data_IF_724688052826
#
_entry.id   IF_724688052826
#
_cell.length_a   1.000
_cell.length_b   1.000
_cell.length_c   1.000
_cell.angle_alpha   90.00
_cell.angle_beta   90.00
_cell.angle_gamma   90.00
#
_symmetry.space_group_name_H-M   'P 1'
#
loop_
_entity.id
_entity.type
_entity.pdbx_description
1 polymer ?
#
# COMPACT_ATOMS: atom_id res chain seq x y z
N UNK A 1 -20.97 -5.43 1.86
CA UNK A 1 -21.73 -6.31 1.54
C UNK A 1 -22.09 -7.26 2.18
N UNK A 2 -21.94 -7.49 3.29
CA UNK A 2 -23.35 -8.14 4.40
C UNK A 2 -24.50 -7.91 4.83
N UNK A 3 -24.83 -6.75 4.26
CA UNK A 3 -26.17 -5.85 4.61
C UNK A 3 -26.82 -6.12 4.16
N UNK A 4 -26.73 -6.36 2.72
CA UNK A 4 -27.94 -6.14 1.65
C UNK A 4 -27.55 -7.29 0.58
N UNK A 5 -26.77 -8.04 0.33
CA UNK A 5 -26.79 -9.30 -0.67
C UNK A 5 -26.60 -10.44 -0.30
N UNK A 6 -25.90 -10.80 1.26
CA UNK A 6 -25.30 -11.70 1.73
C UNK A 6 -24.09 -12.33 1.93
N UNK A 7 -23.42 -11.96 0.55
CA UNK A 7 -22.22 -12.18 0.46
C UNK A 7 -21.32 -12.22 1.32
N UNK A 8 -20.04 -12.83 1.54
CA UNK A 8 -18.81 -13.04 2.17
C UNK A 8 -18.05 -12.20 1.60
N UNK A 9 -17.74 -10.82 2.63
CA UNK A 9 -17.08 -9.86 2.32
C UNK A 9 -15.69 -9.98 1.69
N UNK A 10 -14.97 -10.94 3.02
CA UNK A 10 -13.73 -11.60 1.84
C UNK A 10 -13.45 -12.42 1.17
N UNK A 11 -14.56 -13.27 0.32
CA UNK A 11 -14.89 -13.92 -0.82
C UNK A 11 -14.62 -12.84 -1.85
N UNK A 12 -15.68 -11.87 -1.52
CA UNK A 12 -15.79 -10.93 -2.47
C UNK A 12 -14.91 -10.19 -2.79
N UNK A 13 -14.24 -9.46 -1.86
CA UNK A 13 -13.06 -8.52 -2.20
C UNK A 13 -11.72 -9.49 -2.67
N UNK A 14 -11.68 -10.71 -2.25
CA UNK A 14 -10.10 -11.36 -3.20
C UNK A 14 -11.09 -11.66 -4.64
N UNK A 15 -12.14 -12.30 -5.07
CA UNK A 15 -12.86 -11.94 -6.04
C UNK A 15 -12.78 -10.76 -6.98
N UNK A 16 -12.97 -9.98 -6.40
CA UNK A 16 -12.79 -8.52 -7.14
C UNK A 16 -11.32 -8.07 -7.50
N UNK A 17 -10.08 -8.76 -6.67
CA UNK A 17 -8.74 -8.41 -7.70
C UNK A 17 -8.36 -9.04 -8.75
N UNK A 18 -9.64 -10.67 -8.79
CA UNK A 18 -9.50 -11.14 -10.11
C UNK A 18 -9.97 -10.87 -11.08
N UNK A 19 -11.14 -10.31 -10.48
CA UNK A 19 -11.89 -9.39 -11.79
C UNK A 19 -11.22 -8.21 -12.44
N UNK A 20 -10.86 -7.15 -11.10
CA UNK A 20 -9.95 -6.06 -11.80
C UNK A 20 -8.92 -6.51 -12.54
N UNK A 21 -8.19 -7.27 -12.25
CA UNK A 21 -6.69 -8.04 -12.94
C UNK A 21 -7.58 -8.40 -14.44
N UNK A 22 -8.68 -9.43 -14.59
CA UNK A 22 -9.21 -9.69 -15.85
C UNK A 22 -9.75 -8.53 -16.61
N UNK A 23 -10.41 -7.07 -16.12
CA UNK A 23 -10.58 -6.40 -17.00
C UNK A 23 -9.35 -5.09 -16.83
N UNK A 24 -8.16 -5.47 -16.31
CA UNK A 24 -7.31 -4.60 -17.10
C UNK A 24 -6.42 -5.57 -18.30
N UNK A 25 -6.65 -6.76 -18.49
CA UNK A 25 -6.27 -7.94 -19.34
C UNK A 25 -6.91 -7.03 -20.63
N UNK A 26 -8.05 -7.09 -20.66
CA UNK A 26 -9.22 -6.71 -21.31
C UNK A 26 -9.30 -5.40 -21.99
N UNK A 27 -8.84 -4.39 -20.90
CA UNK A 27 -8.51 -2.79 -21.54
C UNK A 27 -6.73 -3.08 -22.22
N UNK A 28 -5.92 -3.67 -21.89
CA UNK A 28 -4.98 -3.88 -22.78
C UNK A 28 -5.16 -4.84 -23.80
N UNK A 29 -6.15 -5.32 -24.10
CA UNK A 29 -6.36 -5.83 -25.52
C UNK A 29 -7.55 -5.33 -26.29
N UNK A 30 -7.92 -4.39 -25.75
CA UNK A 30 -8.51 -3.25 -26.95
C UNK A 30 -7.57 -2.28 -27.51
N UNK A 31 -7.49 -2.18 -29.07
CA UNK A 31 -7.68 -1.45 -29.75
C UNK A 31 -6.37 -0.14 -29.45
N UNK A 32 -8.05 0.32 -28.68
CA UNK A 32 -7.47 2.13 -28.24
C UNK A 32 -5.83 2.04 -27.03
N UNK A 33 -5.61 0.95 -26.56
CA UNK A 33 -4.60 1.08 -25.23
C UNK A 33 -3.55 -0.32 -25.77
N UNK A 34 -3.93 -0.95 -26.80
CA UNK A 34 -2.54 -1.81 -27.06
C UNK A 34 -1.97 -1.33 -28.14
N UNK A 35 -0.54 -1.65 -27.71
CA UNK A 35 0.68 -1.05 -28.52
C UNK A 35 0.28 -2.18 -30.03
N UNK A 36 0.29 -0.75 -30.95
CA UNK A 36 0.31 -1.42 -32.51
C UNK A 36 1.76 -1.90 -32.95
N UNK A 37 1.05 -3.48 -33.49
CA UNK A 37 2.07 -4.55 -34.15
C UNK A 37 2.48 -5.26 -32.99
N UNK A 38 2.23 -5.54 -31.46
CA UNK A 38 2.23 -6.45 -30.52
C UNK A 38 0.83 -7.12 -30.13
N UNK A 39 1.28 -8.52 -30.27
CA UNK A 39 0.40 -9.93 -29.51
C UNK A 39 -0.06 -9.91 -28.34
N UNK A 40 1.18 -9.24 -27.47
CA UNK A 40 0.95 -8.91 -25.68
C UNK A 40 0.32 -8.03 -25.56
N UNK A 41 -0.61 -8.29 -24.48
CA UNK A 41 -0.98 -7.56 -23.89
C UNK A 41 -0.51 -6.31 -22.82
N UNK A 42 0.30 -5.40 -23.56
CA UNK A 42 1.48 -4.28 -23.18
C UNK A 42 0.38 -2.86 -24.37
N UNK A 43 0.46 -2.26 -23.23
CA UNK A 43 -0.47 -0.72 -23.68
C UNK A 43 1.27 0.34 -24.53
N UNK A 44 0.22 1.43 -25.11
CA UNK A 44 0.82 2.02 -26.09
C UNK A 44 2.01 2.31 -24.74
N UNK A 45 3.38 3.08 -25.24
CA UNK A 45 4.21 3.55 -24.93
C UNK A 45 3.89 5.09 -24.38
N UNK A 46 4.20 5.52 -23.07
CA UNK A 46 3.92 6.82 -22.60
C UNK A 46 4.87 7.58 -23.54
N UNK A 47 5.00 8.94 -24.23
CA UNK A 47 5.44 9.70 -24.58
C UNK A 47 6.72 10.48 -24.09
N UNK A 48 7.85 10.78 -24.91
CA UNK A 48 9.34 11.19 -23.77
C UNK A 48 8.46 12.46 -22.74
N UNK A 49 7.64 13.20 -23.39
CA UNK A 49 6.94 14.40 -22.40
C UNK A 49 6.25 14.04 -21.80
N UNK A 50 5.65 12.98 -21.42
CA UNK A 50 4.54 12.23 -20.20
C UNK A 50 5.27 10.87 -19.51
N UNK A 51 7.15 11.30 -19.17
CA UNK A 51 7.69 10.34 -18.45
C UNK A 51 7.67 11.23 -17.11
N UNK A 52 7.70 11.02 -16.11
CA UNK A 52 8.14 11.51 -14.96
C UNK A 52 9.51 12.01 -14.70
N UNK A 53 9.88 13.15 -14.72
CA UNK A 53 11.27 13.79 -14.70
C UNK A 53 11.78 12.93 -13.79
N UNK A 54 13.43 12.61 -14.01
CA UNK A 54 14.02 11.88 -13.46
C UNK A 54 14.83 12.81 -12.34
N UNK A 55 15.15 12.16 -11.05
CA UNK A 55 15.18 13.14 -10.15
C UNK A 55 16.56 13.46 -10.41
N UNK A 56 17.42 12.59 -10.27
CA UNK A 56 19.37 12.55 -10.56
C UNK A 56 19.54 12.73 -12.16
N UNK A 57 18.94 13.61 -13.24
CA UNK A 57 19.20 13.42 -14.28
C UNK A 57 20.34 14.78 -14.51
N UNK A 58 20.45 15.67 -13.64
CA UNK A 58 21.91 16.58 -13.43
C UNK A 58 22.94 16.19 -13.15
N UNK A 59 23.15 14.98 -12.69
CA UNK A 59 24.09 14.45 -12.21
C UNK A 59 24.71 13.36 -13.32
N UNK A 60 25.71 14.29 -14.38
CA UNK A 60 25.80 13.52 -15.54
C UNK A 60 27.19 12.33 -15.09
N UNK A 61 26.82 11.30 -15.38
CA UNK A 61 27.20 9.99 -15.62
C UNK A 61 26.58 8.46 -14.51
N UNK A 62 24.87 8.78 -14.02
CA UNK A 62 24.88 7.84 -13.60
C UNK A 62 23.86 7.27 -13.61
N UNK A 63 23.27 6.78 -15.49
CA UNK A 63 22.48 6.14 -15.89
C UNK A 63 21.52 4.99 -15.12
N UNK A 64 21.97 4.83 -13.79
CA UNK A 64 21.63 3.83 -13.19
C UNK A 64 20.88 3.75 -12.30
N UNK A 65 20.78 5.19 -11.80
CA UNK A 65 19.77 5.86 -10.74
C UNK A 65 18.23 5.73 -11.40
N UNK A 66 17.67 5.06 -10.99
CA UNK A 66 16.30 5.08 -11.77
C UNK A 66 15.23 6.21 -10.70
N UNK A 67 15.61 7.12 -10.17
CA UNK A 67 14.83 7.93 -9.40
C UNK A 67 14.05 8.45 -10.05
N UNK A 68 13.12 8.35 -9.70
CA UNK A 68 11.86 9.04 -10.78
C UNK A 68 11.03 10.37 -9.73
N UNK A 69 10.49 11.60 -10.14
CA UNK A 69 9.99 12.29 -9.46
C UNK A 69 8.91 12.02 -8.61
N UNK A 70 7.94 11.21 -8.92
CA UNK A 70 7.58 10.20 -8.25
C UNK A 70 7.41 9.54 -6.37
N UNK A 71 9.25 10.02 -6.36
CA UNK A 71 9.45 9.79 -5.17
C UNK A 71 8.52 11.04 -4.06
N UNK A 72 8.40 12.25 -4.92
CA UNK A 72 7.98 13.36 -4.32
C UNK A 72 6.41 13.29 -4.28
N UNK A 73 5.73 12.77 -5.35
CA UNK A 73 4.95 12.31 -5.51
C UNK A 73 4.48 11.38 -4.09
N UNK A 74 5.12 10.37 -3.55
CA UNK A 74 4.78 9.29 -2.64
C UNK A 74 5.07 10.56 -1.28
N UNK A 75 6.29 11.16 -1.23
CA UNK A 75 6.05 11.99 0.28
C UNK A 75 4.69 13.30 0.26
N UNK A 76 4.25 13.58 -0.75
CA UNK A 76 3.22 14.33 -0.69
C UNK A 76 1.96 13.77 -0.43
N UNK A 77 1.63 12.42 -0.58
CA UNK A 77 0.46 11.47 -0.60
C UNK A 77 1.01 11.16 1.03
N UNK A 78 1.93 10.45 1.54
CA UNK A 78 2.11 10.47 2.81
C UNK A 78 1.96 11.52 3.95
N UNK A 79 2.16 12.96 3.38
CA UNK A 79 2.11 14.38 3.94
C UNK A 79 0.15 14.48 3.90
N UNK A 80 -0.25 14.18 2.79
CA UNK A 80 -1.64 14.16 2.52
C UNK A 80 -2.05 12.90 3.51
N UNK A 81 -2.25 11.82 3.61
CA UNK A 81 -2.44 10.57 4.86
C UNK A 81 -2.40 11.05 6.15
N UNK A 82 -1.37 11.74 6.22
CA UNK A 82 -1.00 11.85 7.48
C UNK A 82 -1.69 13.22 8.21
N UNK A 83 -1.80 13.84 7.41
CA UNK A 83 -2.37 15.39 8.02
C UNK A 83 -4.23 15.23 7.71
N UNK A 84 -4.48 13.71 6.63
CA UNK A 84 -6.25 13.76 7.00
C UNK A 84 -6.25 12.66 8.28
N UNK A 85 -5.41 12.20 8.62
CA UNK A 85 -5.55 11.61 9.52
C UNK A 85 -5.42 12.36 11.37
N UNK A 86 -4.37 13.09 10.92
CA UNK A 86 -4.03 13.82 12.14
C UNK A 86 -5.16 15.21 12.61
N UNK A 87 -5.45 15.60 11.88
CA UNK A 87 -6.21 17.11 11.29
C UNK A 87 -7.13 17.18 11.15
N UNK A 88 -8.17 16.20 10.69
CA UNK A 88 -9.90 16.27 9.64
C UNK A 88 -10.51 15.18 10.61
N UNK A 89 -12.24 15.75 10.90
CA UNK A 89 -12.98 15.20 11.33
C UNK A 89 -13.11 13.78 10.96
N UNK A 90 -12.51 13.51 9.62
CA UNK A 90 -12.96 12.13 8.68
C UNK A 90 -11.58 11.11 9.32
N UNK A 91 -10.49 11.78 9.40
CA UNK A 91 -9.59 10.86 10.24
C UNK A 91 -9.79 10.78 11.53
N UNK A 92 -10.14 10.98 11.98
CA UNK A 92 -11.04 10.81 14.06
C UNK A 92 -11.93 9.65 13.51
N UNK A 93 -13.24 10.22 13.13
CA UNK A 93 -13.92 9.11 12.50
C UNK A 93 -13.30 7.51 12.12
N UNK A 94 -12.33 7.74 10.86
CA UNK A 94 -11.78 6.39 10.64
C UNK A 94 -10.89 5.58 11.80
N UNK A 95 -10.60 6.39 12.56
CA UNK A 95 -9.68 5.28 13.80
C UNK A 95 -10.64 5.23 14.62
N UNK A 96 -11.88 6.12 15.00
CA UNK A 96 -12.23 5.74 16.04
C UNK A 96 -13.48 3.84 15.49
N UNK A 97 -13.73 4.70 14.31
CA UNK A 97 -14.60 2.96 13.87
C UNK A 97 -13.32 1.66 13.01
N UNK A 98 -12.15 2.13 13.31
CA UNK A 98 -10.99 0.34 13.11
C UNK A 98 -10.81 0.44 14.13
N UNK A 99 -10.53 0.97 15.56
CA UNK A 99 -10.57 0.81 16.67
C UNK A 99 -11.80 -0.27 17.73
N UNK A 100 -12.66 0.51 17.31
CA UNK A 100 -14.02 -0.53 17.71
C UNK A 100 -15.10 -0.17 16.56
N UNK A 101 -15.65 -0.92 16.02
CA UNK A 101 -16.86 -0.32 15.07
C UNK A 101 -18.18 -0.40 15.78
N UNK A 102 -18.14 -1.10 16.75
CA UNK A 102 -19.92 -0.94 17.83
C UNK A 102 -19.58 0.33 18.32
N UNK A 103 -18.78 0.55 19.61
CA UNK A 103 -18.36 1.54 20.02
C UNK A 103 -18.88 2.94 18.99
N UNK A 104 -18.39 2.71 17.71
CA UNK A 104 -18.59 4.23 16.82
C UNK A 104 -19.65 3.88 16.34
N UNK A 105 -20.38 3.27 16.30
CA UNK A 105 -21.81 3.32 15.84
C UNK A 105 -22.63 3.89 16.85
N UNK A 106 -22.24 2.83 17.99
CA UNK A 106 -23.40 4.08 19.42
C UNK A 106 -22.67 5.58 19.26
N UNK A 107 -21.47 5.61 19.48
CA UNK A 107 -21.35 7.17 19.16
C UNK A 107 -21.80 8.25 18.13
N UNK A 108 -22.68 7.63 17.29
CA UNK A 108 -23.79 8.45 15.91
C UNK A 108 -22.56 8.14 14.72
N UNK A 109 -21.34 7.05 14.78
CA UNK A 109 -21.01 7.70 13.59
C UNK A 109 -21.36 7.09 12.77
N UNK A 110 -21.52 7.52 11.43
CA UNK A 110 -21.80 6.21 10.07
C UNK A 110 -20.47 5.19 9.50
N UNK A 111 -20.48 4.38 10.16
CA UNK A 111 -19.83 3.13 10.03
C UNK A 111 -19.91 2.53 8.96
N UNK A 112 -20.46 2.43 8.07
CA UNK A 112 -20.79 2.08 6.72
C UNK A 112 -20.02 3.08 6.01
N UNK A 113 -20.44 4.35 5.95
CA UNK A 113 -20.02 5.31 4.74
C UNK A 113 -18.58 5.52 5.42
N UNK A 114 -18.52 5.58 6.35
CA UNK A 114 -16.91 5.14 6.54
C UNK A 114 -15.81 4.44 5.87
N UNK A 115 -16.57 3.41 6.37
CA UNK A 115 -15.57 2.00 4.88
C UNK A 115 -15.51 2.10 3.66
N UNK A 116 -17.02 2.50 3.48
CA UNK A 116 -16.85 3.45 1.32
C UNK A 116 -15.77 4.30 1.25
N UNK A 117 -16.05 5.12 2.56
CA UNK A 117 -14.92 6.57 2.11
C UNK A 117 -13.78 5.88 2.17
N UNK A 118 -13.36 4.89 3.11
CA UNK A 118 -11.99 4.46 3.42
C UNK A 118 -11.08 3.34 1.87
N UNK A 119 -12.14 2.71 1.51
CA UNK A 119 -12.04 1.97 0.52
C UNK A 119 -11.75 2.86 -0.53
N UNK A 120 -12.38 4.25 -1.16
CA UNK A 120 -12.05 5.39 -2.33
C UNK A 120 -10.97 5.93 -1.40
N UNK A 121 -10.54 6.32 -0.58
CA UNK A 121 -9.16 6.75 -0.36
C UNK A 121 -8.19 5.74 -0.72
N UNK A 122 -8.13 4.60 0.23
CA UNK A 122 -7.04 3.41 -0.48
C UNK A 122 -6.92 3.09 -2.24
N UNK A 123 -8.32 2.78 -2.68
CA UNK A 123 -7.85 2.94 -4.47
C UNK A 123 -7.61 4.00 -4.71
N UNK A 124 -8.07 5.28 -4.35
CA UNK A 124 -7.02 6.34 -4.96
C UNK A 124 -5.12 6.41 -4.84
N UNK A 125 -5.25 6.01 -3.47
CA UNK A 125 -3.61 6.01 -3.01
C UNK A 125 -3.11 4.80 -4.04
N UNK A 126 -3.77 4.01 -4.59
CA UNK A 126 -3.01 2.64 -4.91
C UNK A 126 -3.18 2.82 -6.72
N UNK A 127 -3.91 3.87 -6.86
CA UNK A 127 -4.19 4.26 -8.26
C UNK A 127 -3.04 5.02 -8.72
N UNK A 128 -2.79 6.01 -7.58
CA UNK A 128 -1.62 6.92 -7.99
C UNK A 128 -0.14 6.23 -7.91
N UNK A 129 -0.36 5.07 -6.81
CA UNK A 129 0.84 4.52 -7.07
C UNK A 129 1.39 3.79 -8.55
N UNK A 130 0.33 3.11 -8.44
CA UNK A 130 0.30 2.27 -9.89
C UNK A 130 0.76 3.23 -11.30
N UNK A 131 0.18 4.38 -11.23
CA UNK A 131 0.36 5.77 -12.47
C UNK A 131 1.40 6.07 -12.17
N UNK A 132 2.38 6.20 -11.03
CA UNK A 132 3.58 6.30 -10.88
C UNK A 132 4.58 5.53 -10.85
N UNK A 133 4.49 4.05 -10.90
CA UNK A 133 5.29 3.41 -12.24
C UNK A 133 5.03 2.74 -13.21
N UNK A 134 4.53 2.94 -14.24
CA UNK A 134 3.69 2.92 -15.02
C UNK A 134 4.32 4.33 -15.82
N UNK A 135 4.50 5.49 -15.47
CA UNK A 135 4.72 6.82 -16.37
C UNK A 135 6.12 7.26 -15.42
N UNK A 136 6.54 6.28 -14.64
CA UNK A 136 8.15 6.67 -14.07
C UNK A 136 9.06 5.66 -14.47
N UNK A 137 8.87 4.24 -13.85
CA UNK A 137 10.20 2.92 -14.21
C UNK A 137 9.66 2.18 -15.59
N UNK A 138 8.65 2.00 -15.66
CA UNK A 138 8.17 1.20 -17.10
C UNK A 138 8.05 1.75 -18.76
N UNK A 139 7.31 2.58 -18.41
CA UNK A 139 7.61 3.48 -19.60
C UNK A 139 5.66 3.14 -20.61
N UNK A 140 5.25 1.69 -19.90
CA UNK A 140 3.70 1.35 -20.30
C UNK A 140 3.69 0.08 -19.45
N UNK A 141 2.36 0.30 -19.63
CA UNK A 141 1.04 -0.65 -18.18
C UNK A 141 0.82 -2.16 -19.03
N UNK A 142 1.34 -2.95 -18.48
CA UNK A 142 1.10 -4.46 -18.41
C UNK A 142 0.33 -5.08 -17.47
N UNK A 143 -0.29 -6.21 -17.95
CA UNK A 143 -0.94 -6.79 -16.81
C UNK A 143 -0.12 -7.51 -15.38
N UNK A 144 1.12 -7.55 -15.73
CA UNK A 144 2.09 -7.51 -14.36
C UNK A 144 2.33 -7.01 -13.50
N UNK A 145 1.59 -5.35 -13.99
CA UNK A 145 2.29 -3.70 -13.49
C UNK A 145 1.75 -4.11 -12.04
N UNK A 146 0.82 -4.98 -11.61
CA UNK A 146 0.45 -4.52 -9.89
C UNK A 146 1.04 -5.75 -9.44
N UNK A 147 2.11 -6.84 -9.97
CA UNK A 147 2.83 -8.05 -9.31
C UNK A 147 2.65 -8.05 -8.11
N UNK A 148 3.65 -8.27 -7.22
CA UNK A 148 3.40 -8.61 -6.01
C UNK A 148 3.69 -7.20 -4.95
N UNK A 149 3.58 -6.02 -5.30
CA UNK A 149 3.54 -4.45 -4.49
C UNK A 149 2.64 -4.90 -3.83
N UNK A 150 1.43 -5.14 -4.20
CA UNK A 150 -0.05 -4.94 -3.21
C UNK A 150 0.72 -5.84 -2.03
N UNK A 151 0.98 -7.13 -2.16
CA UNK A 151 0.90 -7.80 -0.75
C UNK A 151 2.36 -6.95 -0.24
N UNK A 152 3.48 -6.99 -0.83
CA UNK A 152 4.26 -6.58 0.26
C UNK A 152 4.49 -5.29 0.70
N UNK A 153 3.65 -4.40 0.04
CA UNK A 153 2.86 -3.02 0.91
C UNK A 153 2.04 -3.86 2.59
N UNK A 154 1.28 -4.85 2.58
CA UNK A 154 1.01 -5.58 3.96
C UNK A 154 2.05 -4.91 5.04
N UNK A 155 3.00 -6.29 4.08
CA UNK A 155 3.79 -6.24 5.46
C UNK A 155 4.39 -5.30 5.79
N UNK A 156 4.80 -3.73 4.77
CA UNK A 156 5.56 -2.73 5.01
C UNK A 156 4.31 -1.60 6.10
N UNK A 157 3.17 -2.04 5.45
CA UNK A 157 2.21 -1.67 6.66
C UNK A 157 2.44 -2.20 8.18
N UNK A 158 2.04 -3.26 8.27
CA UNK A 158 2.31 -3.78 9.85
C UNK A 158 3.97 -3.26 10.13
N UNK A 159 4.95 -3.26 9.56
CA UNK A 159 6.36 -2.99 9.98
C UNK A 159 6.47 -1.63 10.44
N UNK A 160 5.44 -0.37 9.85
CA UNK A 160 5.10 0.77 10.28
C UNK A 160 4.39 0.66 11.42
N UNK A 161 3.75 -0.21 11.35
CA UNK A 161 2.43 -0.22 12.61
C UNK A 161 1.10 1.00 12.58
N UNK A 162 0.69 0.69 10.99
CA UNK A 162 -0.07 1.55 10.53
C UNK A 162 -0.07 3.18 10.55
N UNK A 163 1.20 3.43 11.04
CA UNK A 163 1.98 4.71 11.23
C UNK A 163 1.99 5.59 10.35
N UNK A 164 1.93 6.67 9.29
CA UNK A 164 1.96 7.16 8.47
C UNK A 164 3.19 7.68 7.72
N UNK A 165 4.31 8.07 9.00
CA UNK A 165 5.76 8.04 9.49
C UNK A 165 6.31 6.65 8.82
N UNK A 166 6.08 5.70 10.08
CA UNK A 166 6.51 4.41 10.04
C UNK A 166 6.35 3.61 8.74
N UNK A 167 4.89 3.67 8.14
CA UNK A 167 4.90 2.62 7.04
C UNK A 167 6.02 3.45 5.69
N UNK A 168 6.15 4.73 5.64
CA UNK A 168 7.38 5.60 4.98
C UNK A 168 8.49 4.95 5.14
N UNK A 169 9.33 4.93 6.33
CA UNK A 169 9.96 4.57 6.72
C UNK A 169 10.37 3.05 6.62
N UNK A 170 9.46 2.02 6.41
CA UNK A 170 9.67 0.94 6.28
C UNK A 170 9.34 0.60 4.59
N UNK A 171 8.95 1.24 3.98
CA UNK A 171 8.77 1.32 2.58
C UNK A 171 10.14 1.53 1.81
N UNK A 172 10.74 2.68 2.43
CA UNK A 172 12.02 3.15 1.87
C UNK A 172 12.65 1.97 2.13
N UNK A 173 12.91 0.92 3.24
CA UNK A 173 13.34 -0.08 4.10
C UNK A 173 13.50 -1.16 2.58
N UNK A 174 12.24 -1.73 2.56
CA UNK A 174 11.98 -2.42 1.51
C UNK A 174 12.06 -2.03 -0.02
N UNK A 175 11.78 -0.91 -0.17
CA UNK A 175 12.43 -0.27 -1.60
C UNK A 175 14.14 -0.43 -2.10
N UNK A 176 15.03 0.12 -0.66
CA UNK A 176 16.18 -0.23 -1.01
C UNK A 176 16.78 -1.39 -1.09
N UNK A 177 16.40 -2.67 0.04
CA UNK A 177 16.78 -3.73 0.11
C UNK A 177 16.34 -4.08 -1.90
N UNK A 178 14.96 -3.92 -2.37
CA UNK A 178 14.50 -4.30 -3.48
C UNK A 178 15.12 -3.95 -5.21
N UNK A 179 16.01 -2.60 -4.46
CA UNK A 179 17.04 -1.89 -5.12
C UNK A 179 18.33 -2.28 -5.12
N UNK A 180 18.99 -2.61 -3.97
CA UNK A 180 19.67 -3.43 -3.97
C UNK A 180 20.05 -4.64 -4.38
N UNK A 181 18.93 -5.57 -4.01
CA UNK A 181 19.05 -6.80 -4.52
C UNK A 181 19.53 -6.63 -6.79
N UNK A 182 18.26 -5.83 -7.33
CA UNK A 182 18.61 -5.97 -8.30
C UNK A 182 20.05 -5.50 -9.05
N UNK A 183 20.66 -4.58 -8.33
CA UNK A 183 21.90 -4.29 -8.52
C UNK A 183 23.17 -5.66 -8.14
N UNK A 184 21.99 -6.11 -6.85
CA UNK A 184 23.09 -7.27 -6.93
C UNK A 184 23.20 -8.88 -7.89
N UNK A 185 21.81 -8.74 -8.51
CA UNK A 185 21.31 -9.69 -9.50
C UNK A 185 22.45 -8.94 -10.76
N UNK A 186 22.45 -8.05 -11.18
CA UNK A 186 22.82 -7.08 -12.06
C UNK A 186 24.59 -7.62 -12.03
N UNK A 187 25.44 -7.19 -10.74
CA UNK A 187 26.72 -7.05 -10.84
C UNK A 187 27.61 -8.17 -10.46
N UNK A 188 26.33 -9.34 -9.28
CA UNK A 188 27.25 -10.26 -8.74
C UNK A 188 26.57 -12.12 -8.65
N UNK A 189 26.15 -11.98 -9.69
CA UNK A 189 24.82 -13.32 -10.35
C UNK A 189 24.22 -14.06 -8.84
N UNK A 190 23.71 -13.32 -8.02
CA UNK A 190 23.56 -13.52 -6.76
C UNK A 190 21.77 -13.63 -6.93
N UNK A 191 21.41 -14.94 -6.45
CA UNK A 191 19.93 -15.34 -7.03
C UNK A 191 19.00 -14.18 -6.46
N UNK A 192 18.21 -13.49 -7.65
CA UNK A 192 16.93 -12.76 -6.70
C UNK A 192 15.89 -13.34 -5.33
N UNK A 193 15.88 -14.87 -5.60
CA UNK A 193 15.34 -15.45 -4.35
C UNK A 193 15.78 -15.17 -2.89
N UNK A 194 17.08 -14.81 -2.60
CA UNK A 194 17.92 -14.29 -1.54
C UNK A 194 16.88 -13.45 -0.94
N UNK A 195 16.49 -11.79 -1.87
CA UNK A 195 16.16 -10.97 -1.50
C UNK A 195 15.14 -11.06 -0.91
N UNK A 196 13.83 -11.88 -1.84
CA UNK A 196 12.73 -12.25 -1.40
C UNK A 196 12.40 -13.03 0.09
N UNK A 197 13.73 -14.22 0.22
CA UNK A 197 13.97 -14.81 1.29
C UNK A 197 13.83 -13.80 2.68
N UNK A 198 14.80 -12.91 2.47
CA UNK A 198 15.17 -11.74 3.23
C UNK A 198 13.99 -10.88 3.52
N UNK A 199 13.35 -10.57 2.65
CA UNK A 199 11.92 -10.07 2.77
C UNK A 199 11.22 -10.54 3.54
N UNK A 200 10.52 -11.78 3.35
CA UNK A 200 9.49 -12.79 3.93
C UNK A 200 10.31 -12.89 5.92
N UNK A 201 11.60 -13.29 5.49
CA UNK A 201 12.20 -13.38 7.18
C UNK A 201 11.57 -11.92 7.94
N UNK A 202 11.99 -10.52 7.47
CA UNK A 202 11.78 -9.29 7.63
C UNK A 202 10.52 -9.55 8.91
N UNK A 203 8.92 -9.98 7.25
CA UNK A 203 7.84 -9.64 7.91
C UNK A 203 7.94 -11.08 8.48
N UNK A 204 8.08 -11.89 8.75
CA UNK A 204 8.00 -13.20 9.95
C UNK A 204 8.17 -12.57 11.32
N UNK A 205 9.74 -12.02 11.45
CA UNK A 205 9.87 -11.37 12.56
C UNK A 205 9.60 -10.17 13.09
N UNK A 206 8.48 -9.26 12.58
CA UNK A 206 7.95 -8.54 12.38
C UNK A 206 6.29 -8.77 12.71
N UNK A 207 6.10 -10.12 12.58
CA UNK A 207 4.83 -10.76 13.04
C UNK A 207 4.40 -11.75 14.02
N UNK A 208 5.84 -12.22 14.26
CA UNK A 208 6.53 -13.12 15.84
C UNK A 208 5.39 -12.54 17.05
N UNK A 209 5.95 -10.98 17.33
CA UNK A 209 5.51 -10.29 18.56
C UNK A 209 3.35 -10.61 18.52
N UNK A 210 2.95 -11.09 17.30
CA UNK A 210 1.54 -10.88 17.23
C UNK A 210 1.29 -12.19 17.31
N UNK A 211 2.03 -13.15 16.61
CA UNK A 211 1.74 -14.41 17.08
C UNK A 211 1.68 -15.28 18.53
N UNK A 212 3.22 -14.66 18.70
CA UNK A 212 3.55 -15.00 20.28
C UNK A 212 2.53 -14.37 21.43
N UNK A 213 2.05 -13.33 21.31
CA UNK A 213 0.67 -12.80 22.18
C UNK A 213 -0.67 -13.50 21.83
N UNK A 214 -0.91 -14.10 20.68
CA UNK A 214 -1.73 -14.67 19.95
C UNK A 214 -2.29 -16.01 21.12
N UNK A 215 -0.72 -17.12 20.70
CA UNK A 215 -0.95 -18.16 20.65
C UNK A 215 -1.16 -17.93 22.53
N UNK A 216 -0.21 -17.60 23.24
CA UNK A 216 -0.28 -17.34 24.45
C UNK A 216 -1.27 -16.19 25.63
N UNK A 217 -2.19 -16.28 24.78
CA UNK A 217 -3.63 -15.46 25.42
C UNK A 217 -3.01 -14.40 26.18
N UNK A 218 -1.82 -13.58 25.95
CA UNK A 218 -1.10 -12.45 27.11
C UNK A 218 -2.22 -11.36 26.72
N UNK A 219 -3.23 -11.58 27.57
CA UNK A 219 -4.12 -10.22 27.80
C UNK A 219 -3.78 -8.92 27.86
N UNK A 220 -3.52 -8.27 26.61
CA UNK A 220 -3.38 -7.10 26.59
C UNK A 220 -3.38 -5.88 27.45
N UNK A 221 -3.08 -5.56 28.78
CA UNK A 221 -3.23 -3.93 29.62
C UNK A 221 -3.26 -3.34 28.42
N UNK A 222 -4.56 -2.91 28.21
CA UNK A 222 -5.01 -1.33 27.57
C UNK A 222 -4.54 -0.85 28.71
N UNK A 223 -3.48 -0.04 28.60
CA UNK A 223 -3.17 1.24 28.83
C UNK A 223 -4.49 2.51 29.06
N UNK A 224 -5.68 2.09 29.96
CA UNK A 224 -6.36 3.11 30.28
C UNK A 224 -5.90 4.30 31.33
N UNK A 225 -5.55 5.25 30.39
CA UNK A 225 -4.49 5.88 30.78
C UNK A 225 -6.32 6.84 30.69
N UNK A 226 -5.93 7.27 31.62
CA UNK A 226 -7.52 8.15 31.93
C UNK A 226 -9.07 7.37 32.22
N UNK A 227 -9.24 7.29 33.75
CA UNK A 227 -10.35 7.66 34.43
C UNK A 227 -9.86 6.31 35.69
N UNK A 228 -8.91 6.96 36.77
CA UNK A 228 -9.23 6.60 37.98
C UNK A 228 -9.97 7.58 38.75
N UNK A 229 -11.26 7.93 38.15
CA UNK A 229 -11.81 9.00 39.41
C UNK A 229 -12.06 7.89 40.55
N UNK A 230 -11.42 7.84 41.34
CA UNK A 230 -12.28 7.55 42.86
C UNK A 230 -12.31 8.73 43.53
N UNK A 231 -13.58 8.91 43.67
CA UNK A 231 -14.30 9.87 44.54
C UNK A 231 -14.78 8.91 45.76
N UNK A 232 -14.20 8.83 46.47
CA UNK A 232 -14.63 8.64 47.73
C UNK A 232 -14.86 9.67 48.65
N UNK A 233 -16.47 9.39 49.75
CA UNK A 233 -16.51 10.51 50.99
C UNK A 233 -17.55 10.80 50.92
N UNK A 234 -18.56 10.20 51.51
CA UNK A 234 -19.64 11.16 51.81
C UNK A 234 -21.22 10.21 51.85
#
# INVERSE_FOLDING_TARGET
MKARTGAHEVITTIMLNSIASFLVLWLLKTTTFQREGRPDPISKLISDEAHLPRLFGFLDGRSDLVAHSGFFVALLATYAYWYLLKRTTLGFELRATGLNSDAAKYAGMKSKSLMVVAMLLAGGFAGMAGATEVLGTYGYASTSLAGNIGFDAIAVALLGQSSPIGTLVSALLFGALQAGGRSMQANTDVPVDLIIVLRALIVMFVAAPLLVKAMFRVKSQVTAQGQTFRGWGG
#
